data_IF_495936075285
#
_entry.id   IF_495936075285
#
_cell.length_a   1.000
_cell.length_b   1.000
_cell.length_c   1.000
_cell.angle_alpha   90.00
_cell.angle_beta   90.00
_cell.angle_gamma   90.00
#
_symmetry.space_group_name_H-M   'P 1'
#
loop_
_entity.id
_entity.type
_entity.pdbx_description
1 polymer ?
#
# COMPACT_ATOMS: atom_id res chain seq x y z
N UNK A 1 33.26 -56.64 -2.90
CA UNK A 1 31.79 -56.37 -2.42
C UNK A 1 31.96 -55.21 -2.33
N UNK A 2 32.37 -53.91 -3.00
CA UNK A 2 32.68 -52.77 -3.42
C UNK A 2 31.28 -51.77 -3.75
N UNK A 3 30.47 -51.33 -3.24
CA UNK A 3 29.13 -50.64 -3.29
C UNK A 3 29.62 -49.53 -3.85
N UNK A 4 29.37 -48.94 -5.59
CA UNK A 4 29.40 -48.00 -5.73
C UNK A 4 28.16 -47.00 -5.14
N UNK A 5 28.49 -45.96 -4.22
CA UNK A 5 27.75 -44.97 -3.72
C UNK A 5 27.47 -44.21 -5.32
N UNK A 6 26.18 -43.91 -5.60
CA UNK A 6 25.94 -43.70 -6.62
C UNK A 6 25.90 -41.87 -6.65
N UNK A 7 26.96 -41.30 -7.49
CA UNK A 7 26.80 -39.88 -7.43
C UNK A 7 25.60 -38.59 -7.38
N UNK A 8 24.67 -39.81 -7.56
CA UNK A 8 23.13 -39.10 -7.71
C UNK A 8 22.58 -39.02 -6.33
N UNK A 9 22.93 -38.95 -5.39
CA UNK A 9 22.55 -38.80 -3.96
C UNK A 9 22.97 -37.66 -3.48
N UNK A 10 24.14 -37.27 -3.52
CA UNK A 10 24.82 -36.48 -3.08
C UNK A 10 23.76 -35.06 -3.18
N UNK A 11 24.08 -34.92 -4.42
CA UNK A 11 23.07 -33.88 -5.29
C UNK A 11 21.23 -33.75 -4.30
N UNK A 12 21.06 -34.76 -4.26
CA UNK A 12 19.45 -34.51 -3.73
C UNK A 12 19.86 -34.61 -2.40
N UNK A 13 20.88 -34.85 -1.46
CA UNK A 13 20.82 -34.32 -0.28
C UNK A 13 20.74 -32.83 0.17
N UNK A 14 21.64 -32.13 -1.33
CA UNK A 14 21.69 -30.90 -0.64
C UNK A 14 20.43 -29.82 -1.41
N UNK A 15 20.25 -30.04 -2.21
CA UNK A 15 18.71 -29.50 -2.30
C UNK A 15 17.29 -29.87 -1.30
N UNK A 16 17.61 -30.86 -0.59
CA UNK A 16 16.69 -30.84 0.41
C UNK A 16 17.37 -30.07 2.08
N UNK A 17 18.37 -29.87 2.16
CA UNK A 17 18.78 -28.93 2.54
C UNK A 17 18.63 -27.56 3.26
N UNK A 18 18.98 -27.02 1.47
CA UNK A 18 18.32 -25.97 0.76
C UNK A 18 16.96 -25.30 1.06
N UNK A 19 16.24 -26.24 0.83
CA UNK A 19 14.42 -26.20 0.82
C UNK A 19 14.36 -25.96 2.41
N UNK A 20 15.23 -26.47 3.20
CA UNK A 20 14.75 -26.34 4.30
C UNK A 20 15.46 -24.89 5.26
N UNK A 21 15.85 -23.73 4.93
CA UNK A 21 16.19 -22.99 5.26
C UNK A 21 15.61 -21.79 4.37
N UNK A 22 14.35 -22.04 4.42
CA UNK A 22 13.53 -20.96 3.31
C UNK A 22 12.37 -20.29 4.57
N UNK A 23 13.73 -19.44 4.98
CA UNK A 23 12.57 -18.50 6.14
C UNK A 23 11.63 -17.57 4.82
N UNK A 24 10.08 -17.41 5.71
CA UNK A 24 9.19 -16.90 5.63
C UNK A 24 9.64 -15.14 5.46
N UNK A 25 10.11 -14.76 4.14
CA UNK A 25 9.73 -13.37 3.93
C UNK A 25 8.53 -12.98 4.92
N UNK A 26 8.84 -12.72 5.58
CA UNK A 26 7.55 -11.33 6.32
C UNK A 26 7.46 -10.20 5.05
N UNK A 27 6.11 -10.27 4.19
CA UNK A 27 6.01 -9.27 3.30
C UNK A 27 5.61 -7.92 4.88
N UNK A 28 6.19 -6.79 4.57
CA UNK A 28 5.98 -5.84 5.49
C UNK A 28 4.73 -5.31 5.10
N UNK A 29 4.05 -4.59 6.72
CA UNK A 29 2.72 -3.99 6.45
C UNK A 29 2.85 -3.17 5.46
N UNK A 30 1.92 -3.52 4.70
CA UNK A 30 1.68 -2.86 3.41
C UNK A 30 0.25 -2.06 2.97
N UNK A 31 0.21 -1.65 2.18
CA UNK A 31 -0.99 -1.03 2.12
C UNK A 31 -1.84 -1.77 0.47
N UNK A 32 -3.38 -1.95 1.18
CA UNK A 32 -4.31 -3.34 1.26
C UNK A 32 -5.29 -2.89 0.49
N UNK A 33 -6.09 -1.89 0.24
CA UNK A 33 -7.11 -0.92 -0.29
C UNK A 33 -6.64 0.29 -0.05
N UNK A 34 -7.74 0.78 -0.95
CA UNK A 34 -8.17 2.43 -1.09
C UNK A 34 -9.22 2.53 -1.86
N UNK A 35 -9.75 3.87 -1.17
CA UNK A 35 -11.01 4.49 -1.48
C UNK A 35 -10.90 6.10 -1.86
N UNK A 36 -11.20 6.39 -3.04
CA UNK A 36 -11.94 5.28 -4.11
C UNK A 36 -10.77 4.43 -4.43
N UNK A 37 -11.35 3.41 -5.37
CA UNK A 37 -9.67 2.44 -5.32
C UNK A 37 -8.98 2.53 -6.64
N UNK A 38 -7.93 2.33 -6.74
CA UNK A 38 -6.64 2.84 -7.50
C UNK A 38 -7.05 2.62 -9.07
N UNK A 39 -6.90 3.67 -10.32
CA UNK A 39 -8.15 3.70 -11.31
C UNK A 39 -9.80 3.89 -11.32
N UNK A 40 -10.17 3.56 -10.81
CA UNK A 40 -11.48 3.88 -9.94
C UNK A 40 -12.12 5.28 -10.69
N UNK A 41 -13.65 4.84 -11.71
CA UNK A 41 -14.32 6.01 -11.52
C UNK A 41 -15.27 6.33 -10.93
N UNK A 42 -15.53 7.30 -10.05
CA UNK A 42 -16.66 7.69 -9.39
C UNK A 42 -17.85 8.51 -9.36
N UNK A 43 -18.61 8.63 -9.16
CA UNK A 43 -19.93 9.79 -9.48
C UNK A 43 -19.88 10.67 -8.58
N UNK A 44 -19.71 12.46 -9.03
CA UNK A 44 -19.37 13.47 -8.30
C UNK A 44 -18.55 13.19 -7.17
N UNK A 45 -18.04 14.09 -6.26
CA UNK A 45 -17.67 13.80 -5.22
C UNK A 45 -17.74 12.78 -4.28
N UNK A 46 -16.62 12.24 -3.86
CA UNK A 46 -16.46 11.13 -3.21
C UNK A 46 -16.52 11.34 -1.80
N UNK A 47 -17.45 10.97 -0.98
CA UNK A 47 -17.84 11.39 0.73
C UNK A 47 -16.15 11.09 1.41
N UNK A 48 -15.25 10.16 1.12
CA UNK A 48 -14.09 9.88 1.67
C UNK A 48 -13.44 9.61 0.72
N UNK A 49 -11.81 10.30 0.81
CA UNK A 49 -10.78 9.46 0.37
C UNK A 49 -9.78 8.94 0.99
N UNK A 50 -9.16 7.46 0.86
CA UNK A 50 -8.37 7.13 1.74
C UNK A 50 -7.96 5.95 1.21
N UNK A 51 -6.67 5.40 2.65
CA UNK A 51 -6.18 3.81 2.44
C UNK A 51 -6.40 3.12 3.43
N UNK A 52 -6.55 2.32 3.35
CA UNK A 52 -6.37 0.94 4.27
C UNK A 52 -4.59 0.32 4.30
N UNK A 53 -4.53 -0.49 5.76
CA UNK A 53 -2.70 -0.76 5.72
C UNK A 53 -3.06 -2.17 6.35
N UNK A 54 -2.15 -2.76 5.92
CA UNK A 54 -2.31 -4.31 6.85
C UNK A 54 -1.73 -4.10 8.03
N UNK A 55 -1.12 -3.23 8.70
CA UNK A 55 -0.86 -2.40 9.84
C UNK A 55 -1.13 -1.05 10.09
N UNK A 56 -0.21 -0.64 11.34
CA UNK A 56 -1.16 0.79 11.96
C UNK A 56 0.42 1.23 11.19
N UNK A 57 -0.11 2.22 10.47
CA UNK A 57 0.58 3.47 9.84
C UNK A 57 0.39 4.84 10.42
N UNK A 58 1.72 5.63 10.82
CA UNK A 58 1.80 7.01 11.36
C UNK A 58 1.60 7.88 9.78
N UNK A 59 0.77 8.48 9.27
CA UNK A 59 0.88 9.03 8.15
C UNK A 59 1.38 10.64 8.53
N UNK A 60 2.15 10.31 7.71
CA UNK A 60 2.73 11.98 7.65
C UNK A 60 2.55 13.29 6.01
N UNK A 61 1.82 12.38 5.26
CA UNK A 61 1.73 13.02 4.04
C UNK A 61 0.57 12.56 3.33
N UNK A 62 -0.70 13.18 2.79
CA UNK A 62 -1.48 12.74 2.53
C UNK A 62 -1.97 14.23 1.67
N UNK A 63 -2.10 14.16 0.35
CA UNK A 63 -2.05 15.23 -0.56
C UNK A 63 -3.12 14.14 -2.00
N UNK A 64 -4.19 15.31 -2.12
CA UNK A 64 -4.94 15.21 -3.40
C UNK A 64 -4.91 15.91 -4.69
N UNK A 65 -4.20 15.88 -5.73
CA UNK A 65 -4.22 16.51 -6.53
C UNK A 65 -5.11 16.30 -7.88
N UNK A 66 -5.72 17.42 -8.57
CA UNK A 66 -6.83 16.83 -9.69
C UNK A 66 -6.76 18.45 -10.59
N UNK A 67 -7.36 18.29 -11.67
CA UNK A 67 -7.41 19.41 -12.68
C UNK A 67 -7.28 20.70 -12.64
N UNK A 68 -7.77 21.29 -11.25
CA UNK A 68 -7.43 22.19 -10.67
C UNK A 68 -6.35 22.88 -9.69
N UNK A 69 -5.60 21.67 -9.77
CA UNK A 69 -4.66 21.72 -8.67
C UNK A 69 -4.80 20.99 -7.25
N UNK A 70 -4.28 21.66 -6.21
CA UNK A 70 -4.48 20.92 -4.64
C UNK A 70 -6.03 21.15 -4.67
N UNK A 71 -6.17 19.91 -3.99
CA UNK A 71 -7.53 19.84 -3.33
C UNK A 71 -7.56 19.89 -1.59
N UNK A 72 -8.44 20.82 -1.37
CA UNK A 72 -8.58 20.92 0.01
C UNK A 72 -9.25 19.98 0.98
N UNK A 73 -8.93 19.11 1.79
CA UNK A 73 -9.58 18.53 2.97
C UNK A 73 -9.96 18.83 3.84
N UNK A 74 -10.61 18.01 4.53
CA UNK A 74 -11.15 18.62 5.67
C UNK A 74 -9.91 18.85 6.76
N UNK A 75 -9.32 17.74 6.70
CA UNK A 75 -8.38 17.48 8.21
C UNK A 75 -7.08 17.00 7.35
N UNK A 76 -6.47 17.06 8.25
CA UNK A 76 -4.93 16.79 7.93
C UNK A 76 -4.05 15.28 8.32
N UNK A 77 -3.24 14.54 8.28
CA UNK A 77 -3.24 13.58 9.02
C UNK A 77 -2.43 14.09 10.03
N UNK A 78 -2.73 13.42 11.19
CA UNK A 78 -2.51 13.68 12.88
C UNK A 78 -1.07 12.88 13.47
N UNK A 79 -0.77 12.65 14.60
CA UNK A 79 0.05 12.51 15.10
C UNK A 79 0.21 10.96 15.52
N UNK A 80 -0.86 10.15 15.68
CA UNK A 80 -1.84 8.97 15.61
C UNK A 80 -1.00 7.68 14.34
N UNK A 81 -1.05 6.65 14.96
CA UNK A 81 -0.79 5.77 14.14
C UNK A 81 -2.40 4.93 13.67
N UNK A 82 -2.41 4.90 12.70
CA UNK A 82 -4.01 3.67 12.38
C UNK A 82 -3.74 2.85 10.99
N UNK A 83 -4.25 2.13 11.58
CA UNK A 83 -4.51 0.70 10.15
C UNK A 83 -5.57 1.48 8.90
N UNK A 84 -6.02 2.58 8.93
CA UNK A 84 -7.25 3.07 8.13
C UNK A 84 -7.23 4.80 8.15
N UNK A 85 -6.83 5.44 7.39
CA UNK A 85 -6.41 6.82 6.90
C UNK A 85 -7.46 7.14 6.19
N UNK A 86 -8.45 8.73 6.53
CA UNK A 86 -9.84 8.33 5.66
C UNK A 86 -10.03 9.85 5.66
N UNK A 87 -10.00 10.69 4.61
CA UNK A 87 -10.77 12.32 5.12
C UNK A 87 -11.49 12.86 3.73
N UNK A 88 -12.59 13.29 4.07
CA UNK A 88 -13.40 14.55 3.55
C UNK A 88 -12.58 15.59 2.18
N UNK A 89 -12.78 15.62 1.12
CA UNK A 89 -13.11 16.86 0.14
C UNK A 89 -13.31 17.80 1.28
N UNK A 90 -12.78 18.95 1.36
CA UNK A 90 -13.93 20.04 1.84
C UNK A 90 -14.50 20.81 0.65
N UNK A 91 -14.68 20.67 -0.35
CA UNK A 91 -15.46 21.24 -1.25
C UNK A 91 -15.44 20.15 -2.54
N UNK A 92 -16.95 20.53 -3.21
CA UNK A 92 -16.99 19.97 -4.34
C UNK A 92 -15.53 19.62 -5.75
N UNK A 93 -15.85 18.35 -5.98
CA UNK A 93 -14.59 18.23 -6.69
C UNK A 93 -15.38 18.28 -8.34
N UNK A 94 -14.54 19.01 -9.47
CA UNK A 94 -14.77 18.88 -11.12
C UNK A 94 -14.65 17.20 -11.77
N UNK A 95 -15.68 17.31 -12.49
CA UNK A 95 -15.37 16.10 -13.29
C UNK A 95 -13.64 16.05 -13.77
N UNK A 96 -13.02 15.09 -13.97
CA UNK A 96 -11.68 14.77 -14.05
C UNK A 96 -10.32 13.71 -13.35
N UNK A 97 -9.33 13.63 -14.04
CA UNK A 97 -8.60 12.93 -13.10
C UNK A 97 -7.73 13.01 -12.27
N UNK A 98 -8.13 12.78 -10.77
CA UNK A 98 -7.22 13.07 -9.75
C UNK A 98 -6.37 11.91 -9.04
N UNK A 99 -5.15 12.46 -8.28
CA UNK A 99 -3.97 11.71 -7.73
C UNK A 99 -4.40 12.27 -6.13
N UNK A 100 -3.79 11.02 -5.18
CA UNK A 100 -3.58 10.74 -4.46
C UNK A 100 -2.28 10.61 -4.00
N UNK A 101 -1.36 11.37 -3.19
CA UNK A 101 0.05 11.03 -2.55
C UNK A 101 0.19 10.96 -1.43
N UNK A 102 0.69 10.03 -0.91
CA UNK A 102 0.80 9.68 0.22
C UNK A 102 2.12 9.11 1.00
N UNK A 103 2.60 9.11 2.24
CA UNK A 103 3.87 9.13 3.10
C UNK A 103 3.21 8.54 4.37
N UNK A 104 3.68 7.62 4.97
CA UNK A 104 3.20 6.93 6.46
C UNK A 104 4.77 6.32 6.75
N UNK A 105 4.80 6.33 8.54
CA UNK A 105 6.00 5.36 9.32
C UNK A 105 5.24 4.42 9.50
N UNK A 106 5.56 3.28 9.23
CA UNK A 106 5.23 1.85 10.07
C UNK A 106 5.71 1.79 11.10
N UNK A 107 4.93 0.90 12.24
CA UNK A 107 5.63 0.41 13.64
C UNK A 107 6.89 0.04 13.80
N UNK A 108 7.58 -0.20 13.04
CA UNK A 108 8.84 -1.07 13.00
C UNK A 108 9.73 0.83 12.46
N UNK A 109 8.96 1.54 12.43
CA UNK A 109 10.42 2.79 12.15
C UNK A 109 10.43 3.00 10.78
N UNK A 110 10.08 2.31 9.40
CA UNK A 110 10.44 2.31 8.28
C UNK A 110 9.24 2.70 7.35
N UNK A 111 9.66 3.95 6.76
CA UNK A 111 9.05 5.20 5.92
C UNK A 111 8.59 4.54 4.76
N UNK A 112 7.18 4.65 4.72
CA UNK A 112 6.67 3.66 3.30
C UNK A 112 5.65 5.03 2.68
N UNK A 113 5.87 5.24 1.06
CA UNK A 113 5.20 5.84 0.33
C UNK A 113 4.25 5.23 -0.77
N UNK A 114 3.07 6.23 -1.20
CA UNK A 114 2.62 5.42 -2.68
C UNK A 114 1.85 6.47 -3.33
N UNK A 115 1.25 6.45 -4.58
CA UNK A 115 0.47 7.08 -4.85
C UNK A 115 -0.89 6.41 -5.75
N UNK A 116 -1.58 6.59 -5.62
CA UNK A 116 -2.90 5.82 -6.59
C UNK A 116 -3.91 7.13 -7.33
N UNK A 117 -4.79 6.78 -8.11
CA UNK A 117 -5.43 7.62 -8.98
C UNK A 117 -7.18 7.40 -9.13
N UNK A 118 -7.99 8.26 -9.02
CA UNK A 118 -9.21 7.86 -9.36
C UNK A 118 -9.24 9.00 -10.61
N UNK A 119 -11.13 8.68 -11.45
CA UNK A 119 -11.58 9.40 -12.16
C UNK A 119 -12.82 10.25 -11.51
N UNK A 120 -13.24 11.47 -11.43
CA UNK A 120 -14.40 11.94 -11.32
C UNK A 120 -15.12 12.13 -12.15
N UNK A 121 -16.31 11.96 -12.04
CA UNK A 121 -17.82 11.89 -13.48
C UNK A 121 -18.57 12.69 -12.88
N UNK A 122 -19.43 13.01 -13.67
CA UNK A 122 -21.02 14.07 -13.46
C UNK A 122 -22.03 12.84 -12.87
#
# INVERSE_FOLDING_TARGET
>A
MMTMITRNTLLSGLAALLLAVATPLLAHEGEMGQVPNDGSTVQGTPEEIGIHFDGAMRITQFDVTGPQGRVSLENQPGNESTEEYRVRPAGSMEPGSYEVRWRGLARDGHMMSDTFRFTVED
#
